data_IF_158723673745
#
_entry.id   IF_158723673745
#
_cell.length_a   1.000
_cell.length_b   1.000
_cell.length_c   1.000
_cell.angle_alpha   90.00
_cell.angle_beta   90.00
_cell.angle_gamma   90.00
#
_symmetry.space_group_name_H-M   'P 1'
#
loop_
_entity.id
_entity.type
_entity.pdbx_description
1 polymer ?
#
# COMPACT_ATOMS: atom_id res chain seq x y z
N UNK A 1 -24.18 -16.74 13.66
CA UNK A 1 -23.92 -15.97 12.27
C UNK A 1 -22.11 -17.07 11.84
N UNK A 2 -22.60 -16.81 10.26
CA UNK A 2 -21.59 -17.47 9.65
C UNK A 2 -20.70 -17.06 9.40
N UNK A 3 -19.59 -18.12 9.94
CA UNK A 3 -18.05 -17.22 9.32
C UNK A 3 -17.76 -17.43 7.99
N UNK A 4 -17.63 -15.79 7.62
CA UNK A 4 -17.28 -15.45 6.38
C UNK A 4 -15.59 -15.87 6.42
N UNK A 5 -15.37 -16.90 5.77
CA UNK A 5 -14.34 -16.99 5.39
C UNK A 5 -13.39 -15.87 4.30
N UNK A 6 -12.39 -15.35 5.56
CA UNK A 6 -11.79 -13.97 4.72
C UNK A 6 -11.32 -14.22 2.82
N UNK A 7 -11.06 -15.28 3.24
CA UNK A 7 -10.88 -15.77 1.65
C UNK A 7 -11.45 -15.50 0.36
N UNK A 8 -12.98 -14.89 0.79
CA UNK A 8 -13.84 -14.42 0.23
C UNK A 8 -14.02 -13.12 -0.23
N UNK A 9 -13.33 -12.78 0.46
CA UNK A 9 -12.91 -10.70 0.03
C UNK A 9 -11.70 -10.42 -0.69
N UNK A 10 -10.39 -11.08 -0.23
CA UNK A 10 -9.38 -11.07 -1.39
C UNK A 10 -9.90 -11.78 -2.59
N UNK A 11 -9.96 -10.71 -3.61
CA UNK A 11 -10.17 -11.23 -5.29
C UNK A 11 -8.77 -11.06 -5.66
N UNK A 12 -8.60 -12.72 -5.75
CA UNK A 12 -7.06 -12.87 -6.63
C UNK A 12 -7.63 -12.96 -8.13
N UNK A 13 -6.02 -12.11 -8.92
CA UNK A 13 -6.02 -11.84 -10.10
C UNK A 13 -4.63 -12.96 -10.44
N UNK A 14 -5.09 -13.79 -11.69
CA UNK A 14 -4.03 -14.66 -12.13
C UNK A 14 -3.15 -13.92 -13.13
N UNK A 15 -3.28 -12.69 -13.37
CA UNK A 15 -3.09 -11.48 -14.37
C UNK A 15 -3.44 -10.68 -14.19
N UNK A 16 -2.33 -9.56 -14.53
CA UNK A 16 -2.02 -7.93 -14.45
C UNK A 16 -3.34 -7.39 -15.03
N UNK A 17 -3.58 -7.71 -16.27
CA UNK A 17 -4.96 -7.46 -17.33
C UNK A 17 -5.63 -7.60 -16.15
N UNK A 18 -6.38 -8.40 -15.52
CA UNK A 18 -7.25 -8.60 -14.67
C UNK A 18 -7.64 -7.98 -14.09
N UNK A 19 -6.25 -7.85 -12.84
CA UNK A 19 -6.56 -6.77 -12.26
C UNK A 19 -6.84 -5.74 -12.66
N UNK A 20 -6.16 -4.87 -13.79
CA UNK A 20 -6.41 -3.68 -14.09
C UNK A 20 -8.18 -3.38 -14.67
N UNK A 21 -8.30 -4.38 -15.30
CA UNK A 21 -9.78 -4.65 -15.71
C UNK A 21 -10.45 -4.58 -14.67
N UNK A 22 -10.74 -4.51 -13.28
CA UNK A 22 -11.18 -4.66 -11.94
C UNK A 22 -10.71 -3.24 -11.43
N UNK A 23 -9.44 -3.05 -11.68
CA UNK A 23 -9.56 -1.31 -10.98
C UNK A 23 -10.68 -0.44 -11.65
N UNK A 24 -10.69 -0.72 -13.02
CA UNK A 24 -11.23 0.67 -14.39
C UNK A 24 -12.65 0.27 -14.15
N UNK A 25 -13.39 -1.33 -13.40
CA UNK A 25 -14.76 -1.28 -12.56
C UNK A 25 -14.76 -1.03 -11.68
N UNK A 26 -14.43 -0.34 -10.88
CA UNK A 26 -14.68 -0.28 -9.31
C UNK A 26 -14.77 1.44 -9.36
N UNK A 27 -13.58 1.60 -10.18
CA UNK A 27 -13.45 3.49 -10.43
C UNK A 27 -14.91 3.89 -11.50
N UNK A 28 -15.87 2.93 -11.80
CA UNK A 28 -16.95 3.21 -12.21
C UNK A 28 -17.85 3.05 -11.77
N UNK A 29 -18.38 1.87 -10.46
CA UNK A 29 -19.03 1.05 -9.31
C UNK A 29 -19.78 2.59 -9.02
N UNK A 30 -21.34 1.79 -8.83
CA UNK A 30 -22.21 2.38 -8.06
C UNK A 30 -22.89 1.80 -6.88
N UNK A 31 -22.24 1.26 -6.74
CA UNK A 31 -22.57 -0.23 -5.30
C UNK A 31 -22.00 0.20 -4.19
N UNK A 32 -22.97 0.81 -2.92
CA UNK A 32 -22.83 1.48 -2.26
C UNK A 32 -21.72 1.16 -1.29
N UNK A 33 -21.53 -0.41 -1.09
CA UNK A 33 -20.25 -0.68 0.04
C UNK A 33 -18.97 0.02 -0.52
N UNK A 34 -18.54 -0.32 -1.99
CA UNK A 34 -17.70 0.10 -2.69
C UNK A 34 -17.80 1.77 -2.59
N UNK A 35 -18.77 2.67 -2.86
CA UNK A 35 -18.70 3.84 -2.54
C UNK A 35 -18.19 4.60 -0.99
N UNK A 36 -19.10 3.72 -0.37
CA UNK A 36 -19.06 4.30 1.36
C UNK A 36 -17.21 4.56 1.65
N UNK A 37 -16.58 3.48 1.06
CA UNK A 37 -15.14 3.34 2.30
C UNK A 37 -14.08 3.60 0.96
N UNK A 38 -13.19 4.68 1.16
CA UNK A 38 -12.65 4.76 0.18
C UNK A 38 -11.47 4.20 -0.10
N UNK A 39 -11.04 3.17 0.86
CA UNK A 39 -9.62 3.12 0.43
C UNK A 39 -9.34 1.51 -0.11
N UNK A 40 -8.75 1.38 -1.31
CA UNK A 40 -8.33 -0.12 -1.57
C UNK A 40 -7.05 -0.38 -1.68
N UNK A 41 -6.79 -1.59 -1.35
CA UNK A 41 -5.63 -2.20 -0.84
C UNK A 41 -5.58 -3.28 -1.97
N UNK A 42 -4.07 -2.99 -2.62
CA UNK A 42 -3.95 -3.84 -3.61
C UNK A 42 -2.47 -5.02 -3.29
N UNK A 43 -2.72 -6.13 -3.13
CA UNK A 43 -1.65 -6.76 -2.34
C UNK A 43 -0.61 -7.19 -3.92
N UNK A 44 0.75 -6.94 -3.79
CA UNK A 44 1.60 -7.21 -4.88
C UNK A 44 2.45 -7.92 -4.37
N UNK A 45 3.42 -8.71 -4.85
CA UNK A 45 4.53 -10.01 -4.61
C UNK A 45 5.82 -9.64 -5.14
N UNK A 46 5.88 -8.28 -6.02
CA UNK A 46 7.14 -7.95 -6.68
C UNK A 46 7.00 -6.32 -6.88
N UNK A 47 8.11 -6.09 -6.68
CA UNK A 47 8.54 -4.32 -7.22
C UNK A 47 7.96 -3.96 -8.63
N UNK A 48 8.39 -5.40 -9.58
CA UNK A 48 8.00 -4.27 -11.16
C UNK A 48 7.10 -4.05 -11.29
N UNK A 49 5.49 -5.32 -10.90
CA UNK A 49 4.01 -5.18 -10.70
C UNK A 49 4.02 -3.93 -9.82
N UNK A 50 4.61 -3.53 -9.32
CA UNK A 50 4.11 -2.14 -8.81
C UNK A 50 4.60 -0.84 -9.70
N UNK A 51 5.48 -1.13 -10.33
CA UNK A 51 5.91 0.07 -11.81
C UNK A 51 4.44 0.35 -12.30
N UNK A 52 4.50 -1.46 -13.19
CA UNK A 52 3.08 -1.24 -13.58
C UNK A 52 1.97 -1.17 -13.26
N UNK A 53 1.43 -0.89 -12.38
CA UNK A 53 0.48 -0.87 -11.52
C UNK A 53 0.37 0.81 -11.38
N UNK A 54 1.88 1.50 -10.97
CA UNK A 54 1.62 3.08 -10.85
C UNK A 54 1.36 3.42 -12.25
N UNK A 55 2.40 3.45 -13.34
CA UNK A 55 1.94 3.08 -14.84
C UNK A 55 0.14 3.31 -15.02
N UNK A 56 -0.24 2.56 -14.75
CA UNK A 56 -2.09 2.17 -14.96
C UNK A 56 -2.52 3.09 -13.97
N UNK A 57 -1.94 3.64 -12.59
CA UNK A 57 -2.71 4.71 -12.21
C UNK A 57 -2.55 5.98 -12.61
N UNK A 58 -1.37 6.49 -13.50
CA UNK A 58 -0.90 7.80 -14.08
C UNK A 58 -1.93 7.71 -15.21
N UNK A 59 -2.22 6.47 -15.94
CA UNK A 59 -3.39 6.23 -17.07
C UNK A 59 -4.45 6.11 -16.88
N UNK A 60 -4.78 6.46 -15.55
CA UNK A 60 -6.49 6.41 -15.39
C UNK A 60 -6.53 7.66 -14.57
N UNK A 61 -5.35 8.71 -14.65
CA UNK A 61 -5.81 9.82 -14.31
C UNK A 61 -5.64 9.98 -13.04
N UNK A 62 -5.05 8.96 -11.72
CA UNK A 62 -5.24 9.10 -10.57
C UNK A 62 -4.05 10.10 -9.85
N UNK A 63 -3.99 10.89 -8.94
CA UNK A 63 -3.23 11.59 -8.43
C UNK A 63 -2.53 10.86 -7.77
N UNK A 64 -0.98 11.40 -7.57
CA UNK A 64 -0.28 10.45 -6.58
C UNK A 64 0.41 11.01 -5.55
N UNK A 65 0.11 10.53 -4.49
CA UNK A 65 0.91 10.97 -3.32
C UNK A 65 2.00 10.02 -2.74
N UNK A 66 3.08 10.91 -3.24
CA UNK A 66 4.80 10.57 -2.31
C UNK A 66 4.75 10.56 -0.93
N UNK A 67 5.24 10.21 -0.34
CA UNK A 67 5.45 9.74 1.03
C UNK A 67 6.78 10.37 1.57
N UNK A 68 7.61 10.23 0.29
CA UNK A 68 8.40 11.63 0.83
C UNK A 68 8.12 13.12 1.22
N UNK A 69 6.97 13.26 0.25
CA UNK A 69 6.81 14.92 0.24
C UNK A 69 5.82 14.93 1.68
N UNK A 70 5.47 13.87 2.71
CA UNK A 70 5.23 14.10 4.03
C UNK A 70 6.07 15.06 5.01
N UNK A 71 7.51 14.26 4.95
CA UNK A 71 8.48 14.87 5.33
C UNK A 71 9.82 16.28 5.29
N UNK A 72 9.38 16.92 6.54
CA UNK A 72 10.05 18.26 6.09
C UNK A 72 12.18 18.01 6.21
N UNK A 73 12.21 17.27 6.95
CA UNK A 73 13.38 16.47 7.00
C UNK A 73 13.91 15.21 6.27
N UNK A 74 15.24 14.98 6.50
CA UNK A 74 15.72 13.95 4.93
C UNK A 74 15.62 12.61 6.34
N UNK A 75 15.65 12.64 7.37
CA UNK A 75 15.83 11.45 8.56
C UNK A 75 14.42 11.42 9.01
N UNK A 76 13.39 12.76 9.13
CA UNK A 76 11.77 12.55 9.79
C UNK A 76 11.58 11.12 9.25
N UNK A 77 11.02 10.73 10.24
CA UNK A 77 10.05 9.21 10.56
C UNK A 77 8.50 9.57 10.02
N UNK A 78 8.17 9.17 9.35
CA UNK A 78 6.46 9.34 8.93
C UNK A 78 6.00 8.32 9.88
N UNK A 79 4.79 9.55 10.69
CA UNK A 79 4.40 9.16 11.54
C UNK A 79 3.01 8.23 11.18
N UNK A 80 2.09 7.49 11.58
CA UNK A 80 0.45 6.90 12.04
C UNK A 80 0.01 8.01 11.68
N UNK A 81 -0.34 9.28 12.52
CA UNK A 81 -1.16 10.28 12.21
C UNK A 81 -0.74 10.86 10.98
N UNK A 82 0.45 11.36 10.69
CA UNK A 82 1.25 12.00 9.39
C UNK A 82 0.28 10.88 8.29
N UNK A 83 0.32 9.95 8.23
CA UNK A 83 0.28 9.15 7.26
C UNK A 83 -1.66 8.80 7.00
N UNK A 84 -2.10 8.74 8.20
CA UNK A 84 -3.79 8.86 8.16
C UNK A 84 -3.98 10.43 7.90
N UNK A 85 -3.80 11.03 8.29
CA UNK A 85 -3.97 12.70 7.85
C UNK A 85 -4.03 12.73 6.20
N UNK A 86 -2.86 12.41 6.18
CA UNK A 86 -2.40 12.55 4.61
C UNK A 86 -3.53 11.60 3.56
N UNK A 87 -3.95 10.70 3.96
CA UNK A 87 -5.24 9.61 3.42
C UNK A 87 -6.17 9.99 3.57
N UNK A 88 -6.99 11.03 4.65
CA UNK A 88 -7.80 12.00 4.74
C UNK A 88 -8.25 12.81 4.23
N UNK A 89 -7.12 14.08 3.89
CA UNK A 89 -6.89 15.18 3.10
C UNK A 89 -6.72 14.58 1.67
N UNK A 90 -6.81 13.21 1.31
CA UNK A 90 -6.55 13.17 -0.16
C UNK A 90 -8.24 13.58 -1.15
N UNK A 91 -8.16 14.85 -2.03
CA UNK A 91 -9.63 15.00 -2.12
C UNK A 91 -10.14 14.56 -4.19
N UNK A 92 -8.99 13.74 -4.58
CA UNK A 92 -9.35 13.04 -5.88
C UNK A 92 -9.07 11.67 -5.73
N UNK A 93 -9.34 10.85 -6.64
CA UNK A 93 -8.75 10.09 -6.44
C UNK A 93 -7.09 9.95 -6.75
N UNK A 94 -6.49 8.98 -5.23
CA UNK A 94 -4.95 9.55 -5.05
C UNK A 94 -4.66 7.91 -5.21
N UNK A 95 -3.07 7.72 -5.65
CA UNK A 95 -2.39 6.50 -5.64
C UNK A 95 -1.20 6.55 -4.71
N UNK A 96 -1.47 5.68 -3.48
CA UNK A 96 -0.35 6.33 -2.26
C UNK A 96 1.30 5.48 -2.22
N UNK A 97 2.32 6.08 -2.77
CA UNK A 97 3.46 5.01 -2.94
C UNK A 97 4.68 6.02 -1.95
N UNK A 98 5.73 5.33 -1.43
CA UNK A 98 5.51 3.76 -1.49
C UNK A 98 5.01 3.62 0.38
N UNK A 99 3.90 3.09 0.05
CA UNK A 99 3.05 2.59 1.50
C UNK A 99 3.49 2.00 2.37
N UNK A 100 3.81 0.79 1.41
CA UNK A 100 4.29 -0.77 2.55
C UNK A 100 5.89 -0.17 3.83
N UNK A 101 6.63 0.78 2.80
CA UNK A 101 7.79 1.36 3.48
C UNK A 101 7.72 1.97 4.62
N UNK A 102 6.71 2.64 4.95
CA UNK A 102 6.03 2.68 6.25
C UNK A 102 5.97 1.58 6.88
N UNK A 103 4.73 1.29 6.51
CA UNK A 103 3.89 0.46 7.84
C UNK A 103 4.68 -0.81 7.90
N UNK A 104 5.36 -0.86 7.28
CA UNK A 104 6.04 -2.80 7.96
C UNK A 104 6.84 -2.78 9.07
N UNK A 105 7.52 -1.68 9.58
CA UNK A 105 8.45 -1.14 10.68
C UNK A 105 7.29 -1.27 12.13
N UNK A 106 6.06 -0.80 11.74
CA UNK A 106 5.04 -0.92 12.86
C UNK A 106 5.36 -2.24 13.33
N UNK A 107 5.19 -2.35 14.72
CA UNK A 107 4.62 -3.34 15.74
C UNK A 107 3.19 -3.87 15.25
N UNK A 108 2.99 -5.23 16.16
CA UNK A 108 1.61 -5.46 15.69
C UNK A 108 0.30 -5.50 16.01
N UNK A 109 0.51 -4.58 17.00
CA UNK A 109 -0.53 -3.66 17.64
C UNK A 109 -0.50 -2.11 16.77
N UNK A 110 0.13 -1.70 16.77
CA UNK A 110 0.29 -0.39 15.72
C UNK A 110 -0.21 -0.69 14.12
N UNK A 111 0.26 -1.95 13.80
CA UNK A 111 -0.32 -2.30 12.46
C UNK A 111 -1.58 -2.62 12.22
N UNK A 112 -2.47 -3.51 13.06
CA UNK A 112 -3.56 -3.43 13.41
C UNK A 112 -4.34 -2.79 13.55
N UNK A 113 -3.94 -1.31 14.68
CA UNK A 113 -4.91 -0.28 14.94
C UNK A 113 -4.64 0.31 13.68
N UNK A 114 -3.82 0.94 13.28
CA UNK A 114 -3.84 1.46 11.73
C UNK A 114 -4.98 1.13 10.32
N UNK A 115 -4.47 -0.01 10.56
CA UNK A 115 -5.27 -1.00 9.42
C UNK A 115 -6.75 -1.01 9.34
N UNK A 116 -7.00 -0.96 11.22
CA UNK A 116 -8.46 -0.87 11.36
C UNK A 116 -9.01 0.56 11.31
N UNK A 117 -8.36 1.61 11.18
CA UNK A 117 -8.73 2.87 11.01
C UNK A 117 -8.89 3.50 9.49
N UNK A 118 -7.91 3.12 8.83
CA UNK A 118 -7.72 3.61 7.63
C UNK A 118 -8.62 2.56 6.28
N UNK A 119 -9.43 1.40 6.90
CA UNK A 119 -9.89 0.77 5.91
C UNK A 119 -11.34 1.35 6.18
N UNK A 120 -11.78 1.90 7.14
CA UNK A 120 -12.87 2.37 7.63
C UNK A 120 -13.10 3.85 7.17
N UNK A 121 -12.03 4.76 6.41
CA UNK A 121 -11.98 6.02 5.59
C UNK A 121 -13.19 6.03 5.00
N UNK A 122 -14.28 6.92 4.95
CA UNK A 122 -15.44 7.25 4.27
C UNK A 122 -15.01 8.61 3.69
N UNK A 123 -15.73 8.44 2.55
CA UNK A 123 -15.92 9.61 1.97
C UNK A 123 -17.10 9.90 0.76
N UNK A 124 -18.27 9.97 2.10
CA UNK A 124 -19.72 10.43 1.47
C UNK A 124 -19.92 11.24 0.63
N UNK A 125 -18.94 12.41 0.50
CA UNK A 125 -19.48 13.70 -0.23
C UNK A 125 -18.82 13.21 -1.67
N UNK A 126 -17.84 12.40 -1.70
CA UNK A 126 -17.12 12.29 -3.37
C UNK A 126 -17.41 10.56 -3.69
N UNK A 127 -18.50 9.84 -3.52
CA UNK A 127 -18.95 8.33 -3.45
C UNK A 127 -17.57 8.16 -4.38
N UNK A 128 -16.94 8.50 -5.50
CA UNK A 128 -16.06 7.88 -6.75
C UNK A 128 -14.87 7.94 -6.19
N UNK A 129 -14.17 8.70 -5.25
CA UNK A 129 -13.14 8.84 -4.63
C UNK A 129 -12.12 7.45 -4.83
N UNK A 130 -10.99 7.38 -4.56
CA UNK A 130 -10.81 5.98 -4.62
C UNK A 130 -9.09 6.16 -4.04
N UNK A 131 -9.23 6.11 -2.90
CA UNK A 131 -7.45 6.32 -2.07
C UNK A 131 -6.86 4.68 -2.47
N UNK A 132 -5.93 4.59 -3.80
CA UNK A 132 -5.02 3.25 -3.60
C UNK A 132 -3.78 3.05 -3.60
N UNK A 133 -3.88 1.62 -2.34
CA UNK A 133 -2.60 1.78 -1.84
C UNK A 133 -1.95 0.08 -1.80
N UNK A 134 -0.84 0.52 -2.70
CA UNK A 134 -0.29 -1.11 -2.91
C UNK A 134 0.35 -1.45 -1.08
N UNK A 135 0.18 -2.67 -1.51
CA UNK A 135 0.82 -3.91 -0.10
C UNK A 135 1.67 -4.04 -0.74
N UNK A 136 3.31 -4.04 -0.85
CA UNK A 136 4.10 -5.03 -1.27
C UNK A 136 4.73 -5.75 0.20
N UNK A 137 5.49 -6.98 0.23
CA UNK A 137 5.67 -7.50 0.98
C UNK A 137 5.51 -7.70 2.33
N UNK A 138 4.05 -7.53 2.71
CA UNK A 138 3.32 -7.36 3.79
C UNK A 138 1.96 -8.45 3.26
N UNK A 139 1.96 -9.34 2.47
CA UNK A 139 0.86 -10.00 1.65
C UNK A 139 0.62 -11.07 2.99
N UNK A 140 1.19 -11.72 3.67
CA UNK A 140 0.92 -12.75 5.27
C UNK A 140 0.27 -11.87 6.21
N UNK A 141 1.10 -10.81 6.82
CA UNK A 141 0.80 -9.95 7.65
C UNK A 141 -0.54 -9.34 7.26
N UNK A 142 -0.40 -8.97 6.52
CA UNK A 142 -1.82 -8.02 5.84
C UNK A 142 -3.12 -9.07 5.80
N UNK A 143 -2.76 -10.77 5.69
CA UNK A 143 -4.10 -11.72 5.43
C UNK A 143 -4.23 -12.02 6.69
N UNK A 144 -2.84 -12.19 7.37
CA UNK A 144 -3.58 -12.13 9.26
C UNK A 144 -4.65 -10.99 9.60
N UNK A 145 -4.28 -9.98 9.33
CA UNK A 145 -4.81 -9.32 9.74
C UNK A 145 -6.60 -8.98 9.28
N UNK A 146 -6.44 -9.50 8.51
CA UNK A 146 -8.17 -9.12 7.35
C UNK A 146 -8.80 -10.61 8.13
N UNK A 147 -8.03 -11.85 8.56
CA UNK A 147 -8.61 -12.96 9.36
C UNK A 147 -9.25 -12.67 10.52
N UNK A 148 -8.79 -11.54 11.25
CA UNK A 148 -9.34 -11.07 12.76
C UNK A 148 -10.19 -9.69 12.40
N UNK A 149 -10.10 -9.28 10.83
CA UNK A 149 -11.11 -7.40 10.76
C UNK A 149 -12.57 -7.85 11.18
N UNK A 150 -13.29 -7.66 12.30
CA UNK A 150 -14.47 -8.05 12.56
C UNK A 150 -15.52 -7.17 11.04
N UNK A 151 -14.80 -6.51 10.50
CA UNK A 151 -16.02 -5.90 9.38
C UNK A 151 -15.37 -6.13 7.96
N UNK A 152 -14.60 -6.77 7.57
CA UNK A 152 -14.46 -7.72 6.42
C UNK A 152 -15.82 -7.60 5.54
N UNK A 153 -16.72 -7.95 5.72
CA UNK A 153 -18.24 -8.04 5.53
C UNK A 153 -18.57 -6.69 4.34
N UNK A 154 -18.47 -5.74 5.16
CA UNK A 154 -18.73 -4.42 5.25
C UNK A 154 -17.42 -3.60 4.52
N UNK A 155 -16.81 -3.73 4.51
CA UNK A 155 -15.71 -3.08 3.85
C UNK A 155 -15.27 -3.29 2.16
N UNK A 156 -14.24 -2.38 1.69
CA UNK A 156 -13.71 -2.31 0.68
C UNK A 156 -13.27 -4.01 0.21
N UNK A 157 -13.33 -4.24 -0.85
CA UNK A 157 -12.73 -5.29 -1.80
C UNK A 157 -11.35 -4.93 -1.88
N UNK A 158 -10.30 -5.80 -1.10
CA UNK A 158 -8.78 -6.21 -1.23
C UNK A 158 -8.61 -7.08 -2.34
N UNK A 159 -7.73 -6.83 -3.52
CA UNK A 159 -7.56 -7.64 -4.52
C UNK A 159 -6.04 -7.48 -4.03
N UNK A 160 -5.97 -9.21 -4.72
CA UNK A 160 -4.14 -9.31 -4.86
C UNK A 160 -3.90 -10.09 -6.26
N UNK A 161 -2.47 -9.39 -6.61
CA UNK A 161 -2.15 -10.16 -8.05
C UNK A 161 -0.86 -11.13 -7.30
N UNK A 162 -1.13 -12.22 -7.83
CA UNK A 162 0.15 -12.99 -7.49
C UNK A 162 1.21 -13.25 -9.47
N UNK A 163 2.21 -12.64 -9.36
CA UNK A 163 2.99 -12.52 -10.13
C UNK A 163 4.20 -13.54 -9.89
N UNK A 164 5.45 -13.21 -10.27
CA UNK A 164 6.24 -13.98 -9.57
C UNK A 164 7.05 -13.24 -8.51
N UNK A 165 7.57 -14.26 -7.65
CA UNK A 165 8.20 -13.71 -6.51
C UNK A 165 9.10 -12.54 -6.57
N UNK A 166 9.67 -11.74 -6.01
CA UNK A 166 10.99 -11.55 -5.73
C UNK A 166 11.14 -11.45 -4.25
N UNK A 167 12.54 -11.80 -4.17
CA UNK A 167 12.91 -11.33 -2.49
C UNK A 167 13.88 -10.36 -2.28
N UNK A 168 13.73 -9.45 -1.65
CA UNK A 168 14.20 -8.34 -1.29
C UNK A 168 15.19 -8.39 0.09
N UNK A 169 16.31 -8.45 0.62
CA UNK A 169 16.67 -8.42 1.89
C UNK A 169 16.91 -6.69 2.66
N UNK A 170 16.12 -6.18 3.44
CA UNK A 170 16.59 -5.31 3.86
C UNK A 170 17.09 -5.62 5.35
N UNK A 171 18.24 -4.41 5.49
CA UNK A 171 18.94 -4.36 6.94
C UNK A 171 19.16 -3.19 7.17
N UNK A 172 18.15 -2.80 8.18
CA UNK A 172 18.32 -1.78 9.54
C UNK A 172 19.27 -1.59 10.88
N UNK A 173 20.83 -0.78 9.93
CA UNK A 173 21.54 -0.11 10.95
C UNK A 173 21.23 1.00 11.94
N UNK A 174 21.45 1.01 13.40
CA UNK A 174 21.41 1.97 14.25
C UNK A 174 22.28 3.02 14.22
N UNK A 175 23.51 2.75 13.40
CA UNK A 175 24.48 3.45 12.88
C UNK A 175 24.92 4.24 11.58
N UNK A 176 24.46 5.45 11.67
CA UNK A 176 24.62 6.05 10.39
C UNK A 176 25.37 6.35 9.61
N UNK A 177 26.79 6.16 10.64
CA UNK A 177 28.00 5.94 9.83
C UNK A 177 28.41 4.41 9.82
N UNK A 178 27.76 3.54 9.11
CA UNK A 178 28.08 2.13 9.04
C UNK A 178 28.14 2.32 7.84
N UNK A 179 29.58 1.53 7.79
CA UNK A 179 30.10 1.24 5.56
C UNK A 179 29.55 -0.01 5.00
N UNK A 180 29.35 -0.21 4.21
CA UNK A 180 29.08 -1.08 3.54
C UNK A 180 30.19 -1.60 2.96
N UNK A 181 30.93 -3.03 3.11
CA UNK A 181 32.41 -3.76 2.83
C UNK A 181 32.10 -3.36 0.92
N UNK A 182 33.36 -2.81 0.58
CA UNK A 182 33.19 -2.33 -0.86
C UNK A 182 32.68 -3.61 -1.72
N UNK A 183 33.03 -5.10 -0.99
CA UNK A 183 32.89 -6.29 -1.84
C UNK A 183 31.24 -6.69 -1.59
N UNK A 184 30.52 -6.24 -1.12
CA UNK A 184 28.77 -6.53 -0.72
C UNK A 184 27.79 -6.12 -2.19
N UNK A 185 27.31 -6.33 -2.41
CA UNK A 185 25.96 -6.08 -3.43
C UNK A 185 25.13 -5.08 -2.65
N UNK A 186 25.00 -4.90 -1.50
CA UNK A 186 24.19 -4.28 -1.02
C UNK A 186 24.22 -2.72 -1.19
N UNK A 187 22.93 -2.09 -1.75
CA UNK A 187 22.98 -0.54 -1.94
C UNK A 187 22.96 0.38 -0.25
N UNK A 188 23.50 1.42 -0.07
CA UNK A 188 23.13 2.49 1.35
C UNK A 188 22.23 3.44 0.75
N UNK A 189 21.66 3.11 1.27
CA UNK A 189 20.45 4.54 1.77
C UNK A 189 20.84 5.32 2.69
N UNK A 190 21.34 6.43 2.39
CA UNK A 190 21.17 7.37 3.66
C UNK A 190 20.55 8.06 4.58
N UNK A 191 19.51 8.41 4.19
CA UNK A 191 18.57 8.86 4.76
C UNK A 191 17.06 8.35 4.76
N UNK A 192 16.17 8.43 5.42
CA UNK A 192 14.41 7.65 5.12
C UNK A 192 13.81 8.12 3.82
N UNK A 193 14.76 9.59 3.49
CA UNK A 193 13.99 10.15 2.10
C UNK A 193 14.64 9.44 1.03
N UNK A 194 16.03 9.31 1.23
CA UNK A 194 16.34 8.36 -0.06
C UNK A 194 15.52 6.82 0.35
N UNK A 195 15.39 6.06 1.27
CA UNK A 195 14.81 4.85 1.55
C UNK A 195 12.66 5.31 0.85
N UNK A 196 12.34 6.12 1.09
CA UNK A 196 11.33 6.02 0.35
C UNK A 196 11.28 6.79 -1.42
N UNK A 197 11.81 7.42 -1.11
CA UNK A 197 12.18 7.28 -3.36
C UNK A 197 13.33 6.06 -3.94
N UNK A 198 13.76 5.38 -3.06
CA UNK A 198 14.44 3.82 -4.00
C UNK A 198 13.21 2.89 -4.43
N UNK A 199 12.35 3.12 -3.79
CA UNK A 199 11.49 1.84 -4.50
C UNK A 199 10.78 2.44 -5.90
N UNK A 200 10.62 3.51 -6.17
CA UNK A 200 9.96 4.04 -7.30
C UNK A 200 10.71 4.08 -8.36
N UNK A 201 12.01 4.54 -8.26
CA UNK A 201 12.99 4.56 -9.32
C UNK A 201 13.54 2.99 -9.81
N UNK A 202 14.30 2.38 -8.36
CA UNK A 202 15.19 1.16 -8.78
C UNK A 202 13.90 -0.08 -7.83
N UNK A 203 14.05 -0.93 -8.89
CA UNK A 203 13.57 -2.37 -8.07
C UNK A 203 14.75 -3.16 -8.11
N UNK A 204 14.63 -3.91 -6.91
CA UNK A 204 15.89 -4.24 -5.87
C UNK A 204 16.50 -5.86 -7.73
N UNK A 205 17.23 -5.32 -8.23
CA UNK A 205 17.39 -6.94 -8.65
C UNK A 205 17.93 -7.50 -8.41
#
# INVERSE_FOLDING_TARGET
MAHIDTSDKVKVFGSFDGLATEIANDMKSNDMLAQRYAVRFIMLNNFDELKELAKLMVKFGVEALDLEELIDEDDEWVTKDMLRDALMACKTSTFVTPFSEVVRFYNDDDFRGFFNDIMLIEDVRNPQKRIYVPLIGLQNRFTDFLNHFARIGESAPVWRYDAEKQTVEVYFTKYKNYEIPQNEIQCKLSSLRDWLKFWKVQAPQ
#
